data_IF_031923859500
#
_entry.id   IF_031923859500
#
_cell.length_a   1.000
_cell.length_b   1.000
_cell.length_c   1.000
_cell.angle_alpha   90.00
_cell.angle_beta   90.00
_cell.angle_gamma   90.00
#
_symmetry.space_group_name_H-M   'P 1'
#
loop_
_entity.id
_entity.type
_entity.pdbx_description
1 polymer ?
#
# COMPACT_ATOMS: atom_id res chain seq x y z
N UNK A 1 43.24 56.97 20.84
CA UNK A 1 41.76 56.62 20.61
C UNK A 1 41.12 57.65 19.63
N UNK A 2 40.05 56.54 19.33
CA UNK A 2 38.86 55.67 19.49
C UNK A 2 38.66 54.37 18.76
N UNK A 3 38.72 53.16 19.19
CA UNK A 3 38.35 52.02 18.51
C UNK A 3 37.13 52.11 17.83
N UNK A 4 36.47 51.36 16.31
CA UNK A 4 35.65 50.92 16.25
C UNK A 4 36.07 49.30 16.28
N UNK A 5 35.99 48.58 16.49
CA UNK A 5 34.49 47.74 16.85
C UNK A 5 34.75 46.85 15.25
N UNK A 6 35.28 45.53 15.67
CA UNK A 6 34.55 43.91 14.97
C UNK A 6 33.08 43.34 15.43
N UNK A 7 32.44 43.57 14.86
CA UNK A 7 31.10 42.92 15.24
C UNK A 7 29.71 42.27 14.02
N UNK A 8 30.47 41.59 13.43
CA UNK A 8 29.68 40.77 12.10
C UNK A 8 29.98 39.40 11.90
N UNK A 9 29.72 38.54 12.72
CA UNK A 9 29.74 37.32 13.00
C UNK A 9 29.28 36.42 14.26
N UNK A 10 28.09 36.84 14.39
CA UNK A 10 27.32 36.18 15.10
C UNK A 10 26.08 35.94 15.06
N UNK A 11 25.32 35.91 14.18
CA UNK A 11 23.71 35.47 13.90
C UNK A 11 23.05 34.65 13.01
N UNK A 12 23.98 33.57 12.60
CA UNK A 12 23.45 32.47 11.70
C UNK A 12 23.46 30.97 12.62
N UNK A 13 23.61 30.93 14.08
CA UNK A 13 23.31 29.48 14.70
C UNK A 13 22.41 29.51 15.68
N UNK A 14 21.37 30.45 15.41
CA UNK A 14 20.33 30.32 16.02
C UNK A 14 18.53 29.66 15.70
N UNK A 15 18.98 29.36 13.86
CA UNK A 15 17.38 28.88 13.12
C UNK A 15 17.49 27.18 13.20
N UNK A 16 18.52 26.45 13.96
CA UNK A 16 18.78 25.00 13.41
C UNK A 16 17.80 23.90 14.74
N UNK A 17 17.31 24.84 15.68
CA UNK A 17 16.73 23.87 16.79
C UNK A 17 14.95 24.37 16.89
N UNK A 18 14.40 23.82 15.98
CA UNK A 18 12.79 23.96 15.97
C UNK A 18 12.58 23.00 14.68
N UNK A 19 13.44 21.76 14.76
CA UNK A 19 12.19 20.57 14.44
C UNK A 19 11.50 20.28 15.14
N UNK A 20 9.87 20.68 14.74
CA UNK A 20 8.99 20.24 15.56
C UNK A 20 8.70 19.04 15.63
N UNK A 21 8.89 18.60 17.02
CA UNK A 21 8.33 17.60 17.58
C UNK A 21 6.77 17.69 17.52
N UNK A 22 6.48 17.56 16.31
CA UNK A 22 4.58 17.55 15.91
C UNK A 22 4.69 15.87 16.10
N UNK A 23 3.95 15.47 16.98
CA UNK A 23 3.52 14.49 17.47
C UNK A 23 2.62 13.59 16.62
N UNK A 24 3.35 12.98 15.25
CA UNK A 24 3.10 12.47 14.16
C UNK A 24 1.87 11.09 15.08
N UNK A 25 0.80 11.64 14.25
CA UNK A 25 -0.28 10.09 14.31
C UNK A 25 0.33 9.10 13.85
N UNK A 26 -0.33 7.54 14.58
CA UNK A 26 0.57 6.71 14.10
C UNK A 26 -0.52 6.45 12.72
N UNK A 27 0.54 6.20 11.64
CA UNK A 27 -0.36 5.98 10.14
C UNK A 27 -0.95 4.02 10.16
N UNK A 28 -0.51 3.66 10.75
CA UNK A 28 -0.30 2.44 11.11
C UNK A 28 -1.15 2.19 12.43
N UNK A 29 -1.72 0.77 12.59
CA UNK A 29 -2.55 0.13 13.82
C UNK A 29 -2.69 -1.19 13.87
N UNK A 30 -3.06 -2.08 14.64
CA UNK A 30 -3.79 -2.77 14.94
C UNK A 30 -5.21 -2.72 13.88
N UNK A 31 -6.25 -3.74 13.34
CA UNK A 31 -7.00 -3.34 13.04
C UNK A 31 -8.30 -3.48 14.34
N UNK A 32 -9.14 -2.87 14.58
CA UNK A 32 -10.43 -3.00 15.50
C UNK A 32 -10.92 -4.59 15.18
N UNK A 33 -11.07 -5.38 16.29
CA UNK A 33 -11.82 -6.61 16.74
C UNK A 33 -10.42 -7.36 15.87
N UNK A 34 -9.24 -7.63 15.59
CA UNK A 34 -8.58 -8.23 14.88
C UNK A 34 -7.39 -7.87 15.49
N UNK A 35 -7.08 -7.42 16.45
CA UNK A 35 -5.69 -6.93 17.50
C UNK A 35 -4.31 -8.26 17.46
N UNK A 36 -5.16 -9.26 17.55
CA UNK A 36 -4.15 -10.62 17.31
C UNK A 36 -3.61 -10.74 15.92
N UNK A 37 -4.04 -10.19 14.77
CA UNK A 37 -3.71 -10.92 13.33
C UNK A 37 -2.74 -9.76 12.64
N UNK A 38 -1.67 -10.54 13.06
CA UNK A 38 -0.42 -9.55 12.35
C UNK A 38 -0.20 -9.73 10.77
N UNK A 39 -1.49 -10.60 10.19
CA UNK A 39 -1.39 -10.34 8.50
C UNK A 39 -2.39 -9.32 7.90
N UNK A 40 -3.27 -8.63 9.12
CA UNK A 40 -4.08 -7.48 8.72
C UNK A 40 -3.68 -6.30 9.86
N UNK A 41 -3.54 -5.23 9.01
CA UNK A 41 -3.16 -3.86 9.13
C UNK A 41 -4.05 -2.81 8.94
N UNK A 42 -4.24 -1.94 9.97
CA UNK A 42 -5.56 -1.04 9.58
C UNK A 42 -4.43 0.18 9.16
N UNK A 43 -4.66 1.46 8.38
CA UNK A 43 -3.96 2.33 7.70
C UNK A 43 -5.01 4.07 8.42
N UNK A 44 -4.49 4.68 8.76
CA UNK A 44 -5.21 5.75 9.26
C UNK A 44 -4.91 7.10 8.04
N UNK A 45 -6.66 7.29 7.72
CA UNK A 45 -7.13 7.83 6.21
C UNK A 45 -6.23 7.62 4.87
N UNK A 46 -5.03 7.48 4.77
CA UNK A 46 -4.45 7.22 3.50
C UNK A 46 -3.03 6.75 3.17
N UNK A 47 -2.84 5.66 2.46
CA UNK A 47 -0.96 5.81 2.33
C UNK A 47 -0.99 6.84 1.66
N UNK A 48 -1.66 7.78 0.81
CA UNK A 48 -0.94 9.11 -0.40
C UNK A 48 -0.31 10.27 1.17
N UNK A 49 -0.90 10.00 2.30
CA UNK A 49 -0.75 11.24 3.45
C UNK A 49 0.25 10.20 4.11
N UNK A 50 1.47 10.04 3.77
CA UNK A 50 2.36 9.71 4.67
C UNK A 50 3.41 11.15 5.14
N UNK A 51 4.05 11.41 6.32
CA UNK A 51 5.05 12.24 6.63
C UNK A 51 6.55 12.12 6.12
N UNK A 52 6.67 13.02 6.13
CA UNK A 52 8.39 12.94 5.60
C UNK A 52 9.32 12.55 6.35
N UNK A 53 10.22 12.04 6.05
CA UNK A 53 10.81 11.26 5.52
C UNK A 53 9.97 10.03 4.90
N UNK A 54 9.67 9.82 3.66
CA UNK A 54 9.51 8.06 3.06
C UNK A 54 9.95 7.83 2.34
N UNK A 55 10.54 6.47 1.89
CA UNK A 55 11.17 5.59 0.55
C UNK A 55 10.54 4.87 0.38
N UNK A 56 10.40 4.48 -1.18
CA UNK A 56 9.82 3.09 -1.46
C UNK A 56 10.88 2.82 -2.57
N UNK A 57 12.13 1.97 -3.01
CA UNK A 57 12.36 1.15 -4.30
C UNK A 57 11.43 1.35 -5.18
N UNK A 58 11.31 2.04 -6.14
CA UNK A 58 10.53 2.42 -7.56
C UNK A 58 11.39 1.34 -8.69
N UNK A 59 10.18 0.34 -9.08
CA UNK A 59 10.65 -0.41 -10.40
C UNK A 59 11.53 0.93 -11.25
N UNK A 60 12.55 0.50 -11.76
CA UNK A 60 12.95 1.51 -12.81
C UNK A 60 13.62 0.52 -14.03
N UNK A 61 13.29 1.63 -15.45
CA UNK A 61 13.99 1.60 -17.03
C UNK A 61 12.94 -0.32 -17.24
N UNK A 62 11.83 0.00 -16.38
CA UNK A 62 10.56 -1.23 -17.39
C UNK A 62 10.75 -3.03 -16.86
N UNK A 63 11.51 -2.67 -15.49
CA UNK A 63 11.56 -3.87 -15.08
C UNK A 63 11.19 -3.86 -13.43
N UNK A 64 10.61 -4.61 -13.05
CA UNK A 64 9.61 -4.43 -12.09
C UNK A 64 10.62 -4.86 -11.47
N UNK A 65 11.33 -4.46 -9.78
CA UNK A 65 11.59 -4.62 -8.40
C UNK A 65 10.39 -5.54 -7.50
N UNK A 66 10.77 -6.16 -7.03
CA UNK A 66 10.12 -6.52 -6.23
C UNK A 66 9.93 -6.75 -4.44
N UNK A 67 10.99 -5.13 -4.74
CA UNK A 67 10.86 -4.57 -3.29
C UNK A 67 9.78 -2.85 -3.75
N UNK A 68 9.12 -2.85 -5.27
CA UNK A 68 8.33 -1.95 -5.45
C UNK A 68 7.05 -2.61 -4.40
N UNK A 69 7.11 -2.86 -3.51
CA UNK A 69 5.49 -3.03 -2.69
C UNK A 69 5.46 -2.05 -1.58
N UNK A 70 4.00 -2.18 -1.33
CA UNK A 70 3.55 -0.82 -0.21
C UNK A 70 4.30 -1.38 0.88
N UNK A 71 4.37 -3.08 1.25
CA UNK A 71 4.96 -3.22 2.27
C UNK A 71 6.44 -3.24 2.99
N UNK A 72 7.13 -2.74 1.41
CA UNK A 72 8.38 -2.18 1.39
C UNK A 72 8.37 -0.74 1.84
N UNK A 73 7.79 -0.05 1.92
CA UNK A 73 7.85 1.77 2.05
C UNK A 73 8.63 1.89 3.70
N UNK A 74 9.35 2.70 3.52
CA UNK A 74 9.49 3.18 4.79
C UNK A 74 9.28 4.40 5.32
N UNK A 75 9.19 4.63 6.01
CA UNK A 75 8.47 5.72 6.76
C UNK A 75 9.44 6.56 8.25
N UNK A 76 11.05 6.76 8.05
CA UNK A 76 11.31 6.60 9.51
C UNK A 76 10.91 7.61 10.83
N UNK A 77 9.93 8.71 10.27
CA UNK A 77 9.61 9.08 11.57
C UNK A 77 8.31 8.10 11.99
N UNK A 78 8.24 7.30 11.55
CA UNK A 78 6.64 6.26 12.09
C UNK A 78 7.29 4.88 12.41
N UNK A 79 7.60 4.65 13.66
CA UNK A 79 8.01 3.47 13.98
C UNK A 79 6.42 2.32 13.68
N UNK A 80 5.11 3.37 13.86
CA UNK A 80 3.86 2.13 13.72
C UNK A 80 4.30 1.03 12.52
N UNK A 81 4.84 1.89 11.23
CA UNK A 81 4.48 1.47 9.91
C UNK A 81 5.44 0.25 9.90
N UNK A 82 5.78 -0.44 11.17
CA UNK A 82 6.87 -1.65 11.47
C UNK A 82 5.48 -2.58 11.38
N UNK A 83 4.14 -1.90 11.24
CA UNK A 83 2.95 -3.35 11.28
C UNK A 83 2.70 -3.74 10.00
N UNK A 84 3.48 -2.33 9.10
CA UNK A 84 2.97 -2.93 7.47
C UNK A 84 3.48 -3.99 7.15
N UNK A 85 5.04 -4.20 7.41
CA UNK A 85 6.11 -4.75 7.19
C UNK A 85 6.05 -6.29 6.71
N UNK A 86 4.64 -6.97 7.69
CA UNK A 86 4.23 -8.11 7.83
C UNK A 86 2.81 -8.66 7.31
N UNK A 87 2.62 -7.16 6.59
CA UNK A 87 0.52 -7.55 6.58
C UNK A 87 0.39 -8.21 5.09
N UNK A 88 -0.26 -9.17 4.72
CA UNK A 88 -0.75 -9.22 3.61
C UNK A 88 -2.24 -8.75 3.24
N UNK A 89 -3.01 -7.82 4.43
CA UNK A 89 -4.25 -7.70 3.89
C UNK A 89 -4.05 -5.86 4.31
N UNK A 90 -3.93 -5.24 4.06
CA UNK A 90 -3.83 -3.39 4.48
C UNK A 90 -5.59 -2.73 4.43
N UNK A 91 -6.27 -2.55 5.37
CA UNK A 91 -7.11 -1.88 5.18
C UNK A 91 -7.25 -0.40 5.79
N UNK A 92 -7.76 0.32 4.43
CA UNK A 92 -7.92 1.65 4.89
C UNK A 92 -8.99 2.13 5.70
N UNK A 93 -10.35 1.59 5.00
CA UNK A 93 -11.79 1.68 5.48
C UNK A 93 -12.28 0.61 6.46
N UNK A 94 -13.00 0.65 7.43
CA UNK A 94 -13.83 -0.09 8.48
C UNK A 94 -14.45 -1.22 7.39
N UNK A 95 -15.38 -0.41 6.07
CA UNK A 95 -15.80 -1.11 4.91
C UNK A 95 -15.09 -2.63 4.72
N UNK A 96 -13.65 -2.24 4.69
CA UNK A 96 -12.52 -3.54 4.23
C UNK A 96 -13.31 -5.04 4.77
N UNK A 97 -13.47 -5.10 6.32
CA UNK A 97 -14.14 -5.79 7.16
C UNK A 97 -15.42 -7.11 6.45
N UNK A 98 -16.14 -5.89 5.89
CA UNK A 98 -17.59 -6.27 5.17
C UNK A 98 -16.77 -6.62 3.87
N UNK A 99 -15.88 -6.84 3.40
CA UNK A 99 -15.54 -7.03 1.67
C UNK A 99 -14.92 -8.51 2.65
N UNK A 100 -13.57 -8.41 3.27
CA UNK A 100 -12.71 -9.54 3.80
C UNK A 100 -13.47 -10.71 4.57
N UNK A 101 -14.35 -10.30 4.95
CA UNK A 101 -15.11 -11.44 5.95
C UNK A 101 -14.67 -11.22 7.07
N UNK A 102 -15.24 -12.83 8.17
CA UNK A 102 -14.37 -13.18 9.44
C UNK A 102 -13.04 -13.47 9.91
N UNK A 103 -12.51 -14.06 8.29
CA UNK A 103 -11.42 -15.20 8.31
C UNK A 103 -10.47 -14.86 7.02
N UNK A 104 -10.15 -13.95 6.72
CA UNK A 104 -9.65 -13.86 5.51
C UNK A 104 -8.29 -14.30 5.02
N UNK A 105 -8.16 -14.54 4.08
CA UNK A 105 -6.84 -15.44 3.81
C UNK A 105 -6.57 -15.75 2.14
N UNK A 106 -5.11 -14.91 1.85
CA UNK A 106 -4.77 -15.24 0.46
C UNK A 106 -3.90 -16.64 0.74
N UNK A 107 -4.51 -16.91 -0.44
CA UNK A 107 -4.13 -18.48 -0.42
C UNK A 107 -3.20 -19.08 -1.93
N UNK A 108 -2.21 -19.40 -1.60
CA UNK A 108 -1.17 -19.33 -2.93
C UNK A 108 -1.80 -20.95 -3.84
N UNK A 109 -2.74 -20.98 -4.66
CA UNK A 109 -3.31 -21.81 -5.15
C UNK A 109 -2.22 -23.14 -6.51
N UNK A 110 -1.87 -22.14 -7.12
CA UNK A 110 -0.86 -22.50 -8.41
C UNK A 110 0.76 -21.35 -8.39
N UNK A 111 1.94 -22.55 -8.73
CA UNK A 111 3.27 -21.87 -9.65
C UNK A 111 2.73 -21.35 -10.93
N UNK A 112 2.49 -20.21 -11.58
CA UNK A 112 2.76 -19.58 -13.05
C UNK A 112 3.83 -19.74 -13.62
N UNK A 113 3.74 -19.52 -14.85
CA UNK A 113 4.96 -19.04 -15.87
C UNK A 113 5.59 -17.88 -14.99
N UNK A 114 6.45 -17.60 -15.22
CA UNK A 114 7.84 -16.48 -14.91
C UNK A 114 7.56 -15.51 -15.75
N UNK A 115 6.24 -15.64 -17.29
CA UNK A 115 6.67 -14.30 -17.98
C UNK A 115 5.75 -13.62 -17.99
N UNK A 116 5.49 -12.23 -18.48
CA UNK A 116 4.14 -11.17 -18.21
C UNK A 116 3.17 -11.63 -19.46
N UNK A 117 2.27 -12.44 -18.68
CA UNK A 117 0.83 -12.53 -19.41
C UNK A 117 0.17 -11.01 -19.87
N UNK A 118 0.09 -10.38 -20.85
CA UNK A 118 -0.13 -8.53 -20.28
C UNK A 118 -1.35 -8.61 -21.09
N UNK A 119 -2.71 -8.64 -20.56
CA UNK A 119 -3.69 -7.30 -21.00
C UNK A 119 -3.42 -6.06 -21.26
N UNK A 120 -4.48 -5.06 -21.68
CA UNK A 120 -3.89 -3.85 -22.25
C UNK A 120 -3.72 -2.72 -20.65
N UNK A 121 -3.07 -2.18 -20.43
CA UNK A 121 -3.20 -1.17 -18.92
C UNK A 121 -4.30 -0.29 -18.78
N UNK A 122 -4.72 0.01 -18.14
CA UNK A 122 -5.76 1.05 -17.33
C UNK A 122 -5.24 1.96 -16.10
N UNK A 123 -5.48 3.13 -16.40
CA UNK A 123 -5.08 3.99 -15.79
C UNK A 123 -5.74 4.59 -14.62
N UNK A 124 -5.28 3.97 -13.52
CA UNK A 124 -6.01 4.63 -11.90
C UNK A 124 -5.25 5.52 -11.36
N UNK A 125 -5.76 6.71 -10.92
CA UNK A 125 -4.70 7.58 -10.26
C UNK A 125 -4.46 7.20 -8.57
N UNK A 126 -5.13 6.25 -8.55
CA UNK A 126 -5.01 6.05 -6.40
C UNK A 126 -3.71 4.90 -6.80
N UNK A 127 -3.17 4.24 -7.81
CA UNK A 127 -2.61 3.35 -7.92
C UNK A 127 -1.31 3.53 -7.03
N UNK A 128 -0.87 2.65 -6.07
CA UNK A 128 -0.24 2.59 -4.70
C UNK A 128 1.26 1.87 -5.52
N UNK A 129 1.24 1.55 -6.39
CA UNK A 129 2.80 0.65 -6.73
C UNK A 129 2.57 1.02 -8.72
N UNK A 130 3.38 0.01 -9.14
CA UNK A 130 3.47 0.09 -10.59
C UNK A 130 1.67 -0.15 -11.17
N UNK A 131 2.02 0.47 -12.41
CA UNK A 131 0.71 0.62 -13.15
C UNK A 131 -0.54 -0.05 -13.44
N UNK A 132 -1.77 -0.01 -13.62
CA UNK A 132 -2.74 -1.28 -13.95
C UNK A 132 -2.85 -2.03 -15.04
N UNK A 133 -3.42 -3.15 -14.56
CA UNK A 133 -3.60 -4.31 -16.07
C UNK A 133 -4.92 -4.54 -15.67
N UNK A 134 -5.36 -5.38 -15.38
CA UNK A 134 -7.07 -6.08 -15.15
C UNK A 134 -7.53 -5.00 -14.17
N UNK A 135 -9.07 -4.98 -14.02
CA UNK A 135 -10.15 -4.47 -13.22
C UNK A 135 -11.04 -5.00 -13.49
N UNK A 136 -11.68 -4.66 -12.01
CA UNK A 136 -13.31 -5.69 -12.24
C UNK A 136 -13.67 -5.00 -11.26
N UNK A 137 -15.50 -4.47 -11.59
CA UNK A 137 -16.32 -3.74 -10.40
C UNK A 137 -17.55 -4.95 -10.31
N UNK A 138 -17.20 -5.39 -8.29
CA UNK A 138 -17.96 -5.78 -7.86
C UNK A 138 -19.55 -5.22 -7.90
N UNK A 139 -20.60 -7.16 -8.11
CA UNK A 139 -21.97 -6.19 -8.11
C UNK A 139 -22.48 -5.01 -6.83
N UNK A 140 -21.68 -4.96 -6.07
CA UNK A 140 -22.39 -4.29 -4.93
C UNK A 140 -21.59 -2.08 -5.54
N UNK A 141 -20.89 -2.06 -6.36
CA UNK A 141 -20.00 -1.01 -7.17
C UNK A 141 -18.82 -0.85 -6.58
N UNK A 142 -18.31 -1.64 -6.10
CA UNK A 142 -16.69 -1.58 -5.71
C UNK A 142 -15.60 -1.54 -6.52
N UNK A 143 -14.88 -0.71 -7.30
CA UNK A 143 -13.96 -1.16 -8.16
C UNK A 143 -13.25 -2.08 -7.39
N UNK A 144 -12.68 -2.55 -8.13
CA UNK A 144 -11.43 -3.90 -7.59
C UNK A 144 -10.24 -3.88 -9.05
N UNK A 145 -9.17 -2.99 -8.65
CA UNK A 145 -8.25 -2.65 -9.31
C UNK A 145 -7.31 -4.00 -9.12
N UNK A 146 -7.17 -4.53 -10.35
CA UNK A 146 -6.22 -5.64 -10.43
C UNK A 146 -4.83 -4.72 -10.98
N UNK A 147 -3.46 -5.52 -10.14
CA UNK A 147 -2.36 -5.27 -10.72
C UNK A 147 -1.54 -3.83 -10.42
N UNK A 148 -1.73 -3.44 -8.79
CA UNK A 148 -1.11 -2.51 -8.78
C UNK A 148 0.61 -2.93 -8.73
N UNK A 149 1.45 -3.34 -9.16
CA UNK A 149 2.31 -3.93 -9.13
C UNK A 149 2.13 -5.31 -8.16
N UNK A 150 2.71 -5.80 -6.96
CA UNK A 150 2.91 -6.52 -5.99
C UNK A 150 1.62 -6.69 -5.08
N UNK A 151 0.21 -6.31 -5.93
CA UNK A 151 -1.03 -6.40 -5.34
C UNK A 151 -2.45 -6.10 -5.67
N UNK A 152 -3.26 -5.90 -5.24
CA UNK A 152 -4.47 -5.97 -5.80
C UNK A 152 -4.76 -4.63 -4.97
N UNK A 153 -5.88 -4.24 -5.14
CA UNK A 153 -6.72 -2.44 -4.69
C UNK A 153 -7.73 -2.44 -4.79
N UNK A 154 -8.61 -2.23 -3.52
CA UNK A 154 -10.15 -1.90 -3.74
C UNK A 154 -10.60 -0.63 -3.28
N UNK A 155 -11.24 0.02 -4.16
CA UNK A 155 -11.81 1.03 -4.37
C UNK A 155 -13.43 1.58 -4.19
N UNK A 156 -14.30 2.31 -3.63
CA UNK A 156 -15.33 2.51 -3.27
C UNK A 156 -15.71 3.21 -4.90
N UNK A 157 -17.19 3.22 -5.07
CA UNK A 157 -17.80 4.10 -6.32
C UNK A 157 -17.21 5.43 -6.21
N UNK A 158 -17.02 6.09 -5.09
CA UNK A 158 -16.47 7.27 -5.01
C UNK A 158 -14.53 7.52 -4.70
N UNK A 159 -14.07 6.56 -4.85
CA UNK A 159 -12.40 6.25 -5.49
C UNK A 159 -11.86 6.78 -4.04
N UNK A 160 -12.68 5.82 -2.87
CA UNK A 160 -12.25 5.92 -1.25
C UNK A 160 -11.66 4.51 -0.99
N UNK A 161 -9.90 4.30 -1.14
CA UNK A 161 -9.39 3.16 -0.89
C UNK A 161 -9.73 2.86 0.50
N UNK A 162 -9.93 1.55 -0.10
CA UNK A 162 -10.97 0.30 1.23
C UNK A 162 -10.01 -0.69 2.01
N UNK A 163 -9.52 -1.22 0.88
CA UNK A 163 -8.71 -2.57 0.88
C UNK A 163 -7.57 -2.48 -0.22
N UNK A 164 -6.04 -2.60 0.65
CA UNK A 164 -5.04 -3.48 -0.68
C UNK A 164 -4.65 -4.97 0.08
N UNK A 165 -4.20 -5.63 -0.80
CA UNK A 165 -4.26 -6.96 -0.77
C UNK A 165 -2.55 -7.23 -1.45
N UNK A 166 -1.81 -7.56 -0.52
CA UNK A 166 -0.29 -7.77 -1.18
C UNK A 166 -0.17 -9.21 -0.82
N UNK A 167 0.47 -9.44 -2.45
CA UNK A 167 0.62 -10.67 -3.23
C UNK A 167 1.80 -11.13 -2.83
N UNK A 168 2.76 -10.24 -2.92
CA UNK A 168 4.43 -10.62 -3.26
C UNK A 168 4.75 -10.83 -4.69
N UNK A 169 3.86 -10.86 -5.71
CA UNK A 169 3.90 -11.32 -6.96
C UNK A 169 3.39 -10.30 -8.01
N UNK A 170 4.06 -9.99 -9.06
CA UNK A 170 3.64 -8.66 -9.85
C UNK A 170 2.00 -9.68 -10.33
N UNK A 171 1.03 -8.75 -10.03
CA UNK A 171 -0.73 -8.89 -10.68
C UNK A 171 -0.80 -8.38 -11.62
N UNK A 172 -0.80 -9.55 -12.91
CA UNK A 172 -1.64 -9.10 -14.12
C UNK A 172 -3.22 -8.77 -14.36
N UNK A 173 -3.63 -9.99 -13.38
CA UNK A 173 -5.54 -9.78 -13.16
C UNK A 173 -6.06 -10.20 -12.21
N UNK A 174 -7.22 -10.31 -12.36
CA UNK A 174 -8.21 -10.68 -11.27
C UNK A 174 -9.98 -11.38 -11.59
N UNK A 175 -10.52 -12.92 -11.28
CA UNK A 175 -11.64 -12.91 -11.77
C UNK A 175 -12.45 -13.18 -10.40
N UNK A 176 -13.51 -12.74 -10.05
CA UNK A 176 -14.55 -13.04 -9.52
C UNK A 176 -14.59 -14.77 -9.80
N UNK A 177 -14.86 -16.05 -8.87
CA UNK A 177 -15.36 -17.20 -8.80
C UNK A 177 -15.99 -17.39 -7.57
N UNK A 178 -16.10 -18.85 -7.49
CA UNK A 178 -16.67 -19.64 -6.49
C UNK A 178 -17.79 -19.55 -6.40
N UNK A 179 -18.51 -20.11 -5.11
CA UNK A 179 -19.99 -19.97 -5.14
C UNK A 179 -20.45 -18.42 -4.53
N UNK A 180 -21.09 -17.93 -5.16
CA UNK A 180 -21.89 -16.66 -5.40
C UNK A 180 -20.52 -15.62 -5.78
N UNK A 181 -19.68 -16.02 -6.24
CA UNK A 181 -18.94 -15.50 -6.98
C UNK A 181 -17.99 -14.17 -5.45
N UNK A 182 -17.94 -14.99 -4.66
CA UNK A 182 -16.81 -15.03 -3.25
C UNK A 182 -15.44 -14.96 -3.10
N UNK A 183 -14.92 -15.70 -3.44
CA UNK A 183 -13.45 -15.84 -4.09
C UNK A 183 -13.20 -15.10 -5.27
N UNK A 184 -11.81 -13.96 -5.14
CA UNK A 184 -11.23 -13.56 -5.32
C UNK A 184 -10.09 -14.20 -6.39
N UNK A 185 -10.30 -14.32 -7.57
CA UNK A 185 -8.43 -14.97 -7.94
C UNK A 185 -7.48 -14.06 -8.59
N UNK A 186 -6.41 -13.91 -8.26
CA UNK A 186 -5.20 -13.33 -8.94
C UNK A 186 -4.71 -14.31 -9.75
N UNK A 187 -4.12 -13.68 -10.53
CA UNK A 187 -3.25 -14.15 -11.62
C UNK A 187 -1.86 -12.90 -11.97
N UNK A 188 -0.95 -13.59 -11.73
CA UNK A 188 0.38 -12.80 -11.77
C UNK A 188 1.41 -13.74 -12.38
N UNK A 189 2.49 -13.34 -12.78
CA UNK A 189 4.18 -13.73 -13.01
C UNK A 189 3.90 -14.59 -11.99
N UNK A 190 4.44 -15.66 -12.47
CA UNK A 190 4.85 -16.68 -11.02
C UNK A 190 3.89 -17.23 -10.33
N UNK A 191 2.77 -16.48 -9.92
CA UNK A 191 1.93 -17.10 -9.33
C UNK A 191 0.78 -17.29 -9.71
N UNK A 192 -0.49 -17.92 -9.21
CA UNK A 192 -1.86 -17.61 -8.65
C UNK A 192 -2.09 -18.22 -7.73
N UNK A 193 -2.91 -16.78 -7.18
CA UNK A 193 -3.22 -17.02 -5.65
C UNK A 193 -5.27 -16.67 -5.55
N UNK A 194 -5.45 -16.90 -4.52
CA UNK A 194 -6.81 -16.78 -4.12
C UNK A 194 -7.42 -16.12 -3.25
N UNK A 195 -7.93 -14.91 -2.98
CA UNK A 195 -8.54 -14.36 -1.67
C UNK A 195 -9.78 -15.05 -1.26
N UNK A 196 -10.11 -15.56 -0.11
CA UNK A 196 -11.07 -15.90 0.69
C UNK A 196 -11.57 -15.36 1.70
#
# INVERSE_FOLDING_TARGET
>A
MVLFTIASVLSLSLGLALAQSSTISPLARPCPGRVNDTNIVCMNRYASSMPPSFERQSSTGGAFSPNDTFVKTQVPSDPSFNLVKNATLVMFDERGDQILGSSPRLDCVFASRNDSIHEGPVYIYLAQTLGDDGFHVAQNGYLIAAAEGGGVTVLSEYDEMLLRIETGFTVNNIQFAGPKRKNLWVFGEGEIARVT
#
